data_IF_096157822468
#
_entry.id   IF_096157822468
#
_cell.length_a   1.000
_cell.length_b   1.000
_cell.length_c   1.000
_cell.angle_alpha   90.00
_cell.angle_beta   90.00
_cell.angle_gamma   90.00
#
_symmetry.space_group_name_H-M   'P 1'
#
loop_
_entity.id
_entity.type
_entity.pdbx_description
1 polymer ?
#
# COMPACT_ATOMS: atom_id res chain seq x y z
N UNK A 1 -35.03 -37.91 35.20
CA UNK A 1 -34.47 -36.55 35.78
C UNK A 1 -33.13 -36.49 36.46
N UNK A 2 -32.27 -36.07 36.07
CA UNK A 2 -30.86 -35.76 36.65
C UNK A 2 -30.48 -34.75 37.42
N UNK A 3 -30.19 -35.35 38.66
CA UNK A 3 -29.84 -34.25 40.03
C UNK A 3 -28.78 -33.48 39.42
N UNK A 4 -28.60 -32.59 39.08
CA UNK A 4 -27.78 -31.66 38.64
C UNK A 4 -27.07 -30.65 40.55
N UNK A 5 -25.76 -31.11 40.66
CA UNK A 5 -25.23 -30.99 42.21
C UNK A 5 -24.63 -29.46 41.64
N UNK A 6 -25.19 -28.37 43.23
CA UNK A 6 -24.77 -27.30 43.30
C UNK A 6 -23.67 -26.70 43.24
N UNK A 7 -22.37 -27.60 43.52
CA UNK A 7 -21.12 -27.46 43.37
C UNK A 7 -20.32 -27.05 42.35
N UNK A 8 -21.17 -27.59 41.20
CA UNK A 8 -20.35 -27.70 39.80
C UNK A 8 -20.82 -26.43 39.19
N UNK A 9 -21.45 -25.31 39.87
CA UNK A 9 -21.14 -24.12 39.14
C UNK A 9 -20.11 -22.96 40.10
N UNK A 10 -19.58 -23.50 41.02
CA UNK A 10 -18.38 -22.81 41.82
C UNK A 10 -17.24 -22.63 41.24
N UNK A 11 -16.95 -24.11 40.27
CA UNK A 11 -15.81 -24.51 39.65
C UNK A 11 -15.25 -23.70 38.43
N UNK A 12 -16.80 -23.57 37.88
CA UNK A 12 -16.63 -23.35 36.08
C UNK A 12 -16.66 -21.73 36.44
N UNK A 13 -17.18 -20.89 37.01
CA UNK A 13 -16.87 -19.56 37.14
C UNK A 13 -15.11 -18.86 37.48
N UNK A 14 -14.20 -19.77 38.37
CA UNK A 14 -12.93 -19.36 38.27
C UNK A 14 -12.38 -19.92 37.29
N UNK A 15 -12.70 -20.94 36.73
CA UNK A 15 -11.71 -20.98 35.03
C UNK A 15 -12.09 -20.06 34.37
N UNK A 16 -13.21 -19.61 33.86
CA UNK A 16 -13.65 -18.46 33.04
C UNK A 16 -13.31 -17.03 33.49
N UNK A 17 -13.00 -17.06 34.63
CA UNK A 17 -12.13 -15.50 35.04
C UNK A 17 -10.62 -15.40 34.50
N UNK A 18 -9.99 -17.21 34.60
CA UNK A 18 -8.58 -17.14 34.40
C UNK A 18 -7.88 -16.92 32.68
N UNK A 19 -9.19 -17.34 31.93
CA UNK A 19 -9.25 -17.04 30.45
C UNK A 19 -9.15 -15.85 29.93
N UNK A 20 -9.74 -15.14 30.72
CA UNK A 20 -9.98 -13.55 30.36
C UNK A 20 -8.89 -12.88 30.33
N UNK A 21 -8.31 -13.23 30.73
CA UNK A 21 -6.74 -12.30 31.48
C UNK A 21 -5.43 -12.59 30.43
N UNK A 22 -5.54 -13.27 29.71
CA UNK A 22 -4.45 -13.64 28.78
C UNK A 22 -4.80 -13.12 27.30
N UNK A 23 -5.28 -11.42 27.49
CA UNK A 23 -4.96 -10.20 26.33
C UNK A 23 -3.48 -10.43 25.61
N UNK A 24 -3.75 -11.34 24.77
CA UNK A 24 -2.31 -11.35 24.06
C UNK A 24 -2.20 -10.16 23.41
N UNK A 25 -1.35 -8.63 23.65
CA UNK A 25 -0.97 -7.61 22.65
C UNK A 25 -0.55 -8.14 21.83
N UNK A 26 -1.23 -8.10 20.94
CA UNK A 26 -0.81 -8.30 19.39
C UNK A 26 -0.28 -6.48 19.04
N UNK A 27 1.10 -6.75 19.15
CA UNK A 27 1.66 -5.59 18.80
C UNK A 27 1.96 -5.11 17.20
N UNK A 28 0.70 -4.24 16.56
CA UNK A 28 1.20 -4.15 15.01
C UNK A 28 2.20 -3.50 15.24
N UNK A 29 2.69 -4.10 14.35
CA UNK A 29 4.30 -3.76 13.84
C UNK A 29 3.49 -3.06 12.57
N UNK A 30 4.44 -1.63 12.76
CA UNK A 30 3.95 -0.67 11.89
C UNK A 30 4.92 -1.14 10.44
N UNK A 31 4.46 -1.19 9.37
CA UNK A 31 5.22 -2.07 7.96
C UNK A 31 6.65 -1.05 8.29
N UNK A 32 6.76 -0.11 8.68
CA UNK A 32 8.08 0.89 8.31
C UNK A 32 8.68 0.21 9.42
N UNK A 33 8.15 -0.23 10.47
CA UNK A 33 9.45 -1.21 11.41
C UNK A 33 9.86 -2.71 10.70
N UNK A 34 8.93 -3.15 10.23
CA UNK A 34 9.63 -3.98 9.50
C UNK A 34 10.87 -3.98 8.57
N UNK A 35 10.47 -3.03 7.97
CA UNK A 35 11.22 -2.12 6.97
C UNK A 35 12.42 -1.57 7.67
N UNK A 36 12.85 -1.64 9.07
CA UNK A 36 14.08 -1.01 9.63
C UNK A 36 14.61 -1.99 10.77
N UNK A 37 16.44 -1.60 10.48
CA UNK A 37 16.96 -2.25 10.90
C UNK A 37 17.37 -2.13 12.34
N UNK A 38 18.35 -2.75 13.00
CA UNK A 38 18.48 -2.88 14.47
C UNK A 38 18.58 -1.54 15.14
N UNK A 39 19.75 -0.43 14.32
CA UNK A 39 19.86 0.86 13.80
C UNK A 39 18.67 1.82 13.67
N UNK A 40 18.00 1.37 13.25
CA UNK A 40 16.76 2.58 12.89
C UNK A 40 16.93 2.60 11.67
N UNK A 41 17.60 2.36 10.75
CA UNK A 41 18.05 2.56 9.37
C UNK A 41 17.08 2.14 8.58
N UNK A 42 16.48 2.49 7.67
CA UNK A 42 15.85 1.88 6.46
C UNK A 42 16.32 0.52 5.64
N UNK A 43 16.03 -0.87 5.94
CA UNK A 43 16.27 -1.57 5.20
C UNK A 43 15.71 -2.38 4.26
N UNK A 44 14.95 -1.91 3.98
CA UNK A 44 13.34 -2.15 2.84
C UNK A 44 14.27 -1.94 1.35
N UNK A 45 13.60 -2.73 0.68
CA UNK A 45 13.90 -2.98 -0.95
C UNK A 45 13.99 -1.19 -1.40
N UNK A 46 15.19 -0.88 -2.01
CA UNK A 46 15.74 0.86 -2.13
C UNK A 46 14.38 1.25 -3.52
N UNK A 47 14.49 1.95 -3.78
CA UNK A 47 13.31 2.38 -4.74
C UNK A 47 13.98 2.33 -6.06
N UNK A 48 15.37 2.71 -6.04
CA UNK A 48 16.22 2.46 -7.20
C UNK A 48 16.36 1.03 -7.92
N UNK A 49 16.77 -0.03 -7.00
CA UNK A 49 16.37 -1.23 -7.30
C UNK A 49 14.95 -2.19 -7.37
N UNK A 50 14.02 -0.81 -7.38
CA UNK A 50 13.10 -1.35 -7.76
C UNK A 50 12.12 -0.66 -9.15
N UNK A 51 13.10 0.35 -9.59
CA UNK A 51 12.90 1.18 -10.57
C UNK A 51 13.61 0.03 -11.60
N UNK A 52 14.66 -0.01 -11.35
CA UNK A 52 15.59 -1.07 -12.06
C UNK A 52 14.91 -2.34 -12.48
N UNK A 53 14.12 -2.57 -11.33
CA UNK A 53 13.37 -3.91 -11.70
C UNK A 53 12.06 -3.89 -13.00
N UNK A 54 12.03 -2.39 -13.16
CA UNK A 54 10.36 -1.67 -13.81
C UNK A 54 10.95 -1.50 -15.34
N UNK A 55 12.16 -1.03 -15.00
CA UNK A 55 12.62 -0.66 -16.40
C UNK A 55 13.23 -1.82 -17.22
N UNK A 56 12.26 -2.35 -18.39
CA UNK A 56 12.47 -2.97 -18.67
C UNK A 56 13.04 -2.80 -20.58
N UNK A 57 13.29 -1.33 -20.90
CA UNK A 57 13.86 -1.14 -21.77
C UNK A 57 15.33 -0.50 -21.87
N UNK A 58 15.44 -0.96 -20.63
CA UNK A 58 17.23 -0.05 -19.92
C UNK A 58 17.55 1.46 -20.15
N UNK A 59 16.37 2.32 -20.01
CA UNK A 59 16.20 3.92 -20.57
C UNK A 59 16.94 4.67 -19.85
N UNK A 60 16.39 3.65 -18.32
CA UNK A 60 17.16 5.06 -17.10
C UNK A 60 15.96 5.02 -16.25
N UNK A 61 14.48 4.78 -16.99
CA UNK A 61 13.35 4.87 -15.62
C UNK A 61 12.24 4.43 -16.12
N UNK A 62 11.43 4.22 -15.11
CA UNK A 62 10.28 3.44 -15.05
C UNK A 62 9.02 3.67 -16.04
N UNK A 63 8.40 3.88 -17.17
CA UNK A 63 7.18 4.39 -17.89
C UNK A 63 6.20 4.10 -17.32
N UNK A 64 5.09 4.43 -17.41
CA UNK A 64 3.71 3.98 -16.87
C UNK A 64 3.30 2.82 -17.50
N UNK A 65 4.00 2.25 -18.48
CA UNK A 65 2.96 0.99 -18.93
C UNK A 65 4.17 0.14 -17.85
N UNK A 66 5.10 0.04 -18.07
CA UNK A 66 6.19 -0.86 -17.42
C UNK A 66 5.66 -0.86 -16.20
N UNK A 67 5.57 0.31 -15.51
CA UNK A 67 4.57 0.26 -13.33
C UNK A 67 4.03 -0.17 -13.79
N UNK A 68 3.06 -0.37 -14.80
CA UNK A 68 1.53 -0.72 -14.69
C UNK A 68 1.80 -2.84 -15.10
N UNK A 69 2.71 -2.99 -15.94
CA UNK A 69 3.26 -4.51 -16.68
C UNK A 69 3.68 -5.27 -14.76
N UNK A 70 4.91 -4.50 -13.76
CA UNK A 70 5.51 -4.51 -12.94
C UNK A 70 3.88 -5.03 -11.94
N UNK A 71 3.57 -3.47 -12.02
CA UNK A 71 2.03 -4.20 -10.54
C UNK A 71 1.00 -5.27 -11.01
N UNK A 72 0.93 -5.48 -12.31
CA UNK A 72 0.05 -6.30 -12.44
C UNK A 72 0.82 -8.19 -12.37
N UNK A 73 2.24 -8.19 -12.66
CA UNK A 73 2.95 -9.27 -12.49
C UNK A 73 3.04 -9.69 -11.03
N UNK A 74 3.20 -8.46 -9.91
CA UNK A 74 2.68 -8.68 -8.57
C UNK A 74 1.95 -9.25 -8.22
N UNK A 75 0.76 -8.68 -8.17
CA UNK A 75 -0.20 -8.21 -7.90
C UNK A 75 -1.68 -9.06 -8.54
N UNK A 76 -1.20 -9.27 -10.24
CA UNK A 76 -2.61 -9.84 -10.60
C UNK A 76 -2.66 -9.27 -11.55
N UNK A 77 -3.88 -9.51 -12.88
CA UNK A 77 -4.22 -8.84 -13.34
C UNK A 77 -5.54 -8.00 -13.37
N UNK A 78 -5.19 -6.51 -13.90
CA UNK A 78 -5.93 -5.27 -13.27
C UNK A 78 -5.59 -4.70 -11.99
N UNK A 79 -4.92 -5.34 -11.67
CA UNK A 79 -4.14 -4.50 -10.09
C UNK A 79 -4.30 -2.94 -10.17
N UNK A 80 -5.25 -2.41 -9.40
CA UNK A 80 -5.34 -0.67 -9.29
C UNK A 80 -5.97 -0.27 -11.01
N UNK A 81 -6.43 -0.80 -11.72
CA UNK A 81 -7.46 -0.75 -13.02
C UNK A 81 -7.33 0.85 -13.18
N UNK A 82 -8.30 1.42 -12.80
CA UNK A 82 -8.59 2.67 -12.68
C UNK A 82 -7.75 3.81 -12.70
N UNK A 83 -7.14 3.45 -11.20
CA UNK A 83 -5.63 4.40 -11.03
C UNK A 83 -4.82 4.29 -12.28
N UNK A 84 -4.02 3.38 -12.61
CA UNK A 84 -3.09 3.01 -13.88
C UNK A 84 -3.77 3.64 -15.43
N UNK A 85 -5.14 3.37 -15.48
CA UNK A 85 -6.16 3.90 -16.62
C UNK A 85 -5.89 5.08 -16.54
N UNK A 86 -6.44 5.74 -15.46
CA UNK A 86 -5.89 7.47 -14.91
C UNK A 86 -4.36 7.76 -15.70
N UNK A 87 -3.50 6.93 -15.22
CA UNK A 87 -1.87 7.62 -15.07
C UNK A 87 -1.74 7.15 -16.53
N UNK A 88 -1.96 6.09 -17.48
CA UNK A 88 -1.77 6.46 -18.62
C UNK A 88 -2.24 6.88 -19.79
N UNK A 89 -3.37 7.57 -19.45
CA UNK A 89 -4.56 8.19 -20.01
C UNK A 89 -3.80 9.66 -19.95
N UNK A 90 -3.34 10.28 -18.72
CA UNK A 90 -2.36 11.61 -18.26
C UNK A 90 -1.26 11.39 -18.72
N UNK A 91 -0.65 10.14 -19.40
CA UNK A 91 0.60 9.72 -20.33
C UNK A 91 0.16 10.17 -21.75
N UNK A 92 -0.48 9.83 -22.17
CA UNK A 92 -1.28 10.01 -23.34
C UNK A 92 -2.03 11.20 -24.06
N UNK A 93 -2.02 12.27 -22.93
CA UNK A 93 -3.58 12.79 -22.38
C UNK A 93 -3.50 13.89 -22.18
N UNK A 94 -2.63 15.10 -22.77
CA UNK A 94 -2.73 16.70 -22.93
C UNK A 94 -2.09 17.28 -21.92
N UNK A 95 -0.98 17.75 -21.42
CA UNK A 95 -0.36 18.79 -20.79
C UNK A 95 -1.60 19.96 -21.08
N UNK A 96 -2.54 20.06 -19.35
CA UNK A 96 -3.49 20.74 -19.24
C UNK A 96 -2.71 22.13 -19.73
N UNK A 97 -3.06 22.70 -20.91
CA UNK A 97 -2.48 23.93 -21.06
C UNK A 97 -2.68 25.08 -19.66
N UNK A 98 -1.31 25.05 -19.42
CA UNK A 98 -0.55 26.26 -18.55
C UNK A 98 -1.68 27.18 -18.03
N UNK A 99 -2.23 27.80 -17.48
CA UNK A 99 -2.87 29.64 -17.65
C UNK A 99 -2.22 30.30 -18.29
N UNK A 100 -0.38 30.36 -18.05
CA UNK A 100 0.52 30.70 -18.53
C UNK A 100 0.48 30.87 -19.80
N UNK A 101 0.17 29.86 -20.53
CA UNK A 101 -0.09 29.82 -22.29
C UNK A 101 -0.73 30.86 -22.91
N UNK A 102 -1.99 31.47 -22.24
CA UNK A 102 -2.83 32.19 -22.96
C UNK A 102 -3.06 33.58 -22.70
N UNK A 103 -1.41 34.12 -22.12
CA UNK A 103 -1.29 35.50 -21.57
C UNK A 103 -0.58 36.23 -22.38
N UNK A 104 0.40 35.18 -23.12
CA UNK A 104 1.54 35.90 -23.96
C UNK A 104 1.27 35.70 -25.44
N UNK A 105 0.31 35.58 -25.82
CA UNK A 105 -0.41 36.07 -27.07
C UNK A 105 -1.76 37.23 -27.14
N UNK A 106 -1.57 37.76 -25.95
CA UNK A 106 -2.21 39.25 -25.91
C UNK A 106 -2.10 40.20 -26.49
N UNK A 107 -2.61 40.06 -28.42
CA UNK A 107 -3.18 41.39 -28.76
C UNK A 107 -1.48 42.19 -29.21
N UNK A 108 -0.78 42.12 -30.28
CA UNK A 108 -0.37 43.25 -30.63
C UNK A 108 -1.04 43.47 -31.89
N UNK A 109 -2.42 44.15 -31.64
CA UNK A 109 -2.56 45.34 -33.20
C UNK A 109 -2.70 46.13 -32.65
N UNK A 110 -1.61 46.86 -33.04
CA UNK A 110 -1.55 48.47 -32.92
C UNK A 110 -0.75 48.93 -34.01
#
# INVERSE_FOLDING_TARGET
MIKMNRWTMGISAALGWLILGLSLSVQAESALEYFTDRNGLYSGPSVEDQVALMDSDHNGFADVFEVRAYLEKQHGKGYQKELLDKWESSAYGKSCSTPFAKSLYGDSTR
#
